data_IF_933823622033
#
_entry.id   IF_933823622033
#
_cell.length_a   1.000
_cell.length_b   1.000
_cell.length_c   1.000
_cell.angle_alpha   90.00
_cell.angle_beta   90.00
_cell.angle_gamma   90.00
#
_symmetry.space_group_name_H-M   'P 1'
#
loop_
_entity.id
_entity.type
_entity.pdbx_description
1 polymer ?
#
# COMPACT_ATOMS: atom_id res chain seq x y z
N UNK A 1 19.07 9.35 8.38
CA UNK A 1 19.09 8.91 7.13
C UNK A 1 19.74 6.99 7.13
N UNK A 2 18.68 6.50 6.69
CA UNK A 2 19.07 5.07 6.00
C UNK A 2 19.52 4.89 5.14
N UNK A 3 20.40 5.10 5.22
CA UNK A 3 21.40 5.33 3.45
C UNK A 3 21.52 3.67 2.20
N UNK A 4 21.46 2.36 3.61
CA UNK A 4 21.02 1.40 3.09
C UNK A 4 20.16 0.58 3.52
N UNK A 5 19.40 0.29 2.24
CA UNK A 5 18.10 -0.44 2.38
C UNK A 5 18.41 -1.80 2.98
N UNK A 6 19.38 -2.39 1.88
CA UNK A 6 19.65 -3.66 2.04
C UNK A 6 19.91 -3.93 3.19
N UNK A 7 21.00 -3.35 4.02
CA UNK A 7 21.16 -3.13 5.73
C UNK A 7 19.55 -3.00 6.14
N UNK A 8 18.87 -2.54 5.88
CA UNK A 8 17.39 -2.03 6.53
C UNK A 8 16.54 -3.43 6.52
N UNK A 9 16.33 -4.09 5.03
CA UNK A 9 16.07 -4.78 5.39
C UNK A 9 16.27 -6.25 5.81
N UNK A 10 17.61 -6.63 5.95
CA UNK A 10 18.41 -7.48 6.86
C UNK A 10 17.73 -7.06 8.42
N UNK A 11 17.80 -6.06 9.42
CA UNK A 11 17.48 -5.73 10.72
C UNK A 11 15.58 -6.17 10.63
N UNK A 12 14.95 -5.61 9.28
CA UNK A 12 13.73 -6.14 9.83
C UNK A 12 13.49 -7.58 9.52
N UNK A 13 14.37 -8.29 8.45
CA UNK A 13 13.59 -9.44 8.32
C UNK A 13 14.04 -9.84 10.07
N UNK A 14 15.47 -9.65 10.51
CA UNK A 14 15.79 -10.42 12.02
C UNK A 14 14.79 -9.91 12.92
N UNK A 15 14.24 -9.21 12.80
CA UNK A 15 12.83 -9.22 13.99
C UNK A 15 11.65 -9.82 13.36
N UNK A 16 11.22 -9.60 12.49
CA UNK A 16 10.31 -10.32 11.97
C UNK A 16 10.24 -12.09 12.10
N UNK A 17 11.35 -12.93 11.88
CA UNK A 17 12.05 -13.93 12.35
C UNK A 17 11.84 -14.45 14.15
N UNK A 18 11.99 -13.25 14.44
CA UNK A 18 11.77 -13.25 16.34
C UNK A 18 11.20 -12.90 16.69
N UNK A 19 9.45 -12.54 15.94
CA UNK A 19 8.27 -12.13 16.59
C UNK A 19 7.64 -13.35 16.84
N UNK A 20 6.80 -13.77 18.05
CA UNK A 20 5.79 -14.89 18.54
C UNK A 20 4.94 -15.17 17.01
N UNK A 21 4.68 -16.88 16.80
CA UNK A 21 4.02 -16.90 15.76
C UNK A 21 2.68 -16.09 15.27
N UNK A 22 1.86 -15.65 16.71
CA UNK A 22 0.90 -14.83 16.35
C UNK A 22 0.96 -13.69 15.67
N UNK A 23 2.05 -12.82 16.40
CA UNK A 23 2.43 -11.68 15.84
C UNK A 23 2.64 -12.09 14.09
N UNK A 24 3.50 -12.73 13.61
CA UNK A 24 3.76 -13.03 12.16
C UNK A 24 3.01 -13.51 11.49
N UNK A 25 2.14 -14.09 11.92
CA UNK A 25 0.64 -14.74 11.42
C UNK A 25 -0.27 -13.50 10.77
N UNK A 26 -0.01 -12.12 11.31
CA UNK A 26 -0.93 -11.05 11.25
C UNK A 26 -0.81 -9.77 10.74
N UNK A 27 1.35 -10.09 10.76
CA UNK A 27 1.91 -8.88 9.75
C UNK A 27 1.69 -8.73 8.66
N UNK A 28 1.68 -7.36 7.99
CA UNK A 28 1.98 -6.91 6.72
C UNK A 28 3.09 -5.73 6.10
N UNK A 29 3.30 -5.68 5.08
CA UNK A 29 4.61 -4.56 4.94
C UNK A 29 3.93 -3.32 3.90
N UNK A 30 3.55 -2.14 4.01
CA UNK A 30 3.10 -1.63 2.15
C UNK A 30 4.07 -0.63 1.94
N UNK A 31 4.02 -0.53 0.67
CA UNK A 31 4.68 0.60 -0.01
C UNK A 31 4.47 1.77 0.24
N UNK A 32 5.88 2.93 0.42
CA UNK A 32 5.94 4.27 1.05
C UNK A 32 5.34 5.44 0.08
N UNK A 33 5.16 6.53 0.28
CA UNK A 33 5.06 7.79 -0.48
C UNK A 33 6.13 8.50 -0.67
N UNK A 34 7.58 8.24 -0.17
CA UNK A 34 8.58 9.04 -0.37
C UNK A 34 9.39 7.94 -1.45
N UNK A 35 10.19 8.71 -2.12
CA UNK A 35 11.28 8.04 -3.25
C UNK A 35 12.31 7.22 -2.70
N UNK A 36 12.63 7.87 -1.48
CA UNK A 36 13.67 7.31 -1.34
C UNK A 36 14.21 6.09 -0.20
N UNK A 37 12.44 6.15 0.32
CA UNK A 37 11.92 5.08 1.05
C UNK A 37 11.00 3.73 -0.07
N UNK A 38 10.24 2.56 0.55
CA UNK A 38 10.23 1.32 0.17
C UNK A 38 9.36 1.49 -1.00
N UNK A 39 9.64 0.47 -2.37
CA UNK A 39 8.63 0.40 -3.58
C UNK A 39 8.05 -0.67 -3.20
N UNK A 40 6.81 -1.25 -3.69
CA UNK A 40 6.28 -2.49 -3.43
C UNK A 40 7.43 -3.73 -4.00
N UNK A 41 8.09 -3.52 -5.48
CA UNK A 41 9.29 -4.29 -5.67
C UNK A 41 10.20 -4.51 -4.70
N UNK A 42 10.67 -3.46 -4.14
CA UNK A 42 11.71 -3.54 -2.93
C UNK A 42 11.19 -4.61 -1.88
N UNK A 43 9.90 -4.01 -1.42
CA UNK A 43 9.38 -4.93 -0.37
C UNK A 43 9.27 -6.32 -0.57
N UNK A 44 8.81 -6.71 -2.06
CA UNK A 44 8.54 -7.75 -2.34
C UNK A 44 10.35 -8.62 -2.45
N UNK A 45 11.16 -8.02 -2.86
CA UNK A 45 12.45 -8.58 -3.20
C UNK A 45 13.27 -8.58 -1.53
N UNK A 46 12.86 -7.90 -1.15
CA UNK A 46 13.73 -7.50 0.28
C UNK A 46 13.42 -8.23 1.59
N UNK A 47 11.88 -7.97 1.71
CA UNK A 47 11.53 -8.59 2.27
C UNK A 47 10.66 -10.02 2.89
N UNK A 48 9.40 -10.19 2.02
CA UNK A 48 8.06 -11.09 1.49
C UNK A 48 9.16 -11.87 0.81
N UNK A 49 9.80 -12.01 0.02
CA UNK A 49 10.56 -13.50 -0.61
C UNK A 49 10.87 -14.41 0.76
N UNK A 50 11.43 -13.33 1.98
CA UNK A 50 12.23 -13.63 2.57
C UNK A 50 11.68 -14.71 4.01
N UNK A 51 10.61 -13.42 4.52
CA UNK A 51 9.26 -13.80 5.33
C UNK A 51 8.20 -14.34 5.34
N UNK A 52 8.00 -14.11 4.13
CA UNK A 52 6.45 -14.63 3.84
C UNK A 52 5.51 -13.96 4.61
N UNK A 53 6.02 -12.74 4.86
CA UNK A 53 5.27 -11.48 5.26
C UNK A 53 4.44 -10.76 3.88
N UNK A 54 3.08 -10.48 3.99
CA UNK A 54 2.77 -10.42 2.83
C UNK A 54 2.77 -8.66 2.75
N UNK A 55 2.57 -8.22 1.39
CA UNK A 55 2.82 -6.91 1.12
C UNK A 55 1.35 -5.90 1.04
N UNK A 56 0.85 -5.41 1.17
CA UNK A 56 0.04 -4.33 1.00
C UNK A 56 0.21 -3.37 0.44
N UNK A 57 -0.55 -3.48 -1.05
CA UNK A 57 -0.24 -2.47 -1.81
C UNK A 57 -1.42 -1.45 -1.68
N UNK A 58 -0.62 0.00 -1.54
CA UNK A 58 -1.35 1.28 -1.60
C UNK A 58 -0.86 2.05 -2.62
N UNK A 59 -2.23 2.29 -3.44
CA UNK A 59 -2.23 2.86 -4.50
C UNK A 59 -1.65 4.28 -5.48
N UNK A 60 -2.00 4.62 -3.49
CA UNK A 60 -1.55 6.37 -3.67
C UNK A 60 0.02 6.58 -3.81
N UNK A 61 0.33 6.30 -2.63
CA UNK A 61 1.87 5.28 -2.62
C UNK A 61 2.88 5.42 -3.36
N UNK A 62 2.40 4.10 -4.63
CA UNK A 62 2.69 3.86 -5.81
C UNK A 62 2.72 4.70 -6.51
N UNK A 63 2.69 5.92 -6.61
CA UNK A 63 2.80 6.78 -7.95
C UNK A 63 3.87 7.44 -7.63
N UNK A 64 4.55 7.66 -6.14
CA UNK A 64 6.00 7.99 -5.56
C UNK A 64 6.67 6.84 -5.58
N UNK A 65 6.76 5.95 -5.87
CA UNK A 65 7.53 4.99 -5.22
C UNK A 65 7.69 3.48 -6.68
N UNK A 66 6.59 4.16 -8.09
CA UNK A 66 6.63 2.74 -8.92
C UNK A 66 7.80 2.31 -9.11
N UNK A 67 8.28 2.60 -9.40
CA UNK A 67 9.94 2.12 -9.88
C UNK A 67 9.59 1.69 -11.67
N UNK A 68 9.18 2.62 -11.92
CA UNK A 68 8.42 2.11 -13.43
C UNK A 68 7.46 1.03 -13.67
N UNK A 69 7.10 0.45 -12.63
CA UNK A 69 6.02 -0.36 -12.08
C UNK A 69 4.41 0.25 -12.86
N UNK A 70 3.63 -0.01 -13.37
CA UNK A 70 2.35 0.16 -13.93
C UNK A 70 1.06 -0.06 -12.74
N UNK A 71 0.44 0.83 -12.01
CA UNK A 71 -0.51 0.14 -11.17
C UNK A 71 -0.88 -1.14 -10.56
N UNK A 72 -1.59 -1.64 -12.12
CA UNK A 72 -1.74 -3.38 -11.97
C UNK A 72 -0.71 -4.23 -11.90
N UNK A 73 0.58 -4.14 -12.46
CA UNK A 73 1.87 -4.38 -12.19
C UNK A 73 2.61 -4.54 -10.61
N UNK A 74 2.28 -3.38 -10.41
CA UNK A 74 2.53 -2.89 -9.13
C UNK A 74 1.75 -3.71 -7.63
N UNK A 75 0.11 -3.73 -8.22
CA UNK A 75 -0.44 -4.60 -7.66
C UNK A 75 -0.55 -6.19 -7.41
N UNK A 76 -0.03 -6.40 -8.63
CA UNK A 76 -0.40 -7.94 -9.44
C UNK A 76 1.14 -8.58 -8.54
N UNK A 77 2.44 -7.60 -8.16
CA UNK A 77 3.08 -8.04 -7.80
C UNK A 77 3.33 -8.39 -6.14
N UNK A 78 2.48 -7.55 -5.45
CA UNK A 78 1.83 -7.19 -4.10
C UNK A 78 0.56 -8.55 -3.57
N UNK A 79 -0.28 -8.87 -4.41
CA UNK A 79 -1.20 -9.44 -4.40
C UNK A 79 -0.49 -10.99 -4.55
N UNK A 80 0.69 -11.21 -5.18
CA UNK A 80 1.03 -12.78 -5.48
C UNK A 80 1.72 -13.17 -4.23
N UNK A 81 2.44 -11.93 -2.92
CA UNK A 81 2.80 -12.06 -1.81
C UNK A 81 1.94 -13.02 -0.97
N UNK A 82 -0.29 -12.58 -1.31
CA UNK A 82 -1.09 -12.68 -0.38
C UNK A 82 -1.05 -14.91 -0.37
N UNK A 83 -0.76 -15.21 -1.36
CA UNK A 83 -0.78 -16.47 -1.86
C UNK A 83 -2.99 -16.90 -2.22
N UNK A 84 -3.04 -17.95 -1.43
CA UNK A 84 -4.69 -17.91 -1.66
C UNK A 84 -5.17 -17.07 -0.93
N UNK A 85 -4.98 -16.41 -0.13
CA UNK A 85 -5.80 -15.15 0.71
C UNK A 85 -5.94 -13.69 -0.26
N UNK A 86 -7.37 -13.29 -0.06
CA UNK A 86 -7.50 -12.04 -0.57
C UNK A 86 -7.02 -10.90 0.10
N UNK A 87 -6.17 -10.01 -0.76
CA UNK A 87 -5.34 -9.11 -0.25
C UNK A 87 -5.94 -8.15 0.05
N UNK A 88 -5.84 -7.36 1.44
CA UNK A 88 -5.96 -5.73 1.42
C UNK A 88 -5.48 -5.27 0.92
N UNK A 89 -5.93 -4.05 0.23
CA UNK A 89 -5.24 -2.75 -0.50
C UNK A 89 -5.91 -1.42 0.18
N UNK A 90 -4.74 -0.37 0.28
CA UNK A 90 -5.09 0.66 0.50
C UNK A 90 -5.23 1.65 -0.72
N UNK A 91 -6.57 2.49 -0.88
CA UNK A 91 -7.05 3.20 -1.60
C UNK A 91 -6.99 4.59 -1.34
N UNK A 92 -6.47 6.11 -1.62
CA UNK A 92 -6.78 7.22 -1.36
C UNK A 92 -6.66 8.02 -2.79
N UNK A 93 -6.98 9.38 -2.85
CA UNK A 93 -6.53 10.29 -4.32
C UNK A 93 -5.84 11.31 -3.21
N UNK A 94 -5.16 12.10 -4.08
CA UNK A 94 -4.81 13.23 -3.38
C UNK A 94 -5.28 14.23 -3.27
N UNK A 95 -5.45 15.18 -2.22
CA UNK A 95 -6.09 16.36 -2.00
C UNK A 95 -6.09 17.44 -2.46
N UNK A 96 -5.20 17.63 -3.54
CA UNK A 96 -5.11 18.57 -4.83
C UNK A 96 -6.34 18.40 -5.98
N UNK A 97 -6.39 17.31 -6.02
CA UNK A 97 -7.33 16.85 -7.12
C UNK A 97 -8.71 17.17 -6.53
N UNK A 98 -9.10 17.29 -5.23
CA UNK A 98 -10.34 17.51 -4.61
C UNK A 98 -10.36 18.96 -4.15
N UNK A 99 -9.83 20.17 -4.86
CA UNK A 99 -10.10 21.47 -4.57
C UNK A 99 -9.22 22.04 -3.40
N UNK A 100 -7.86 21.26 -2.94
CA UNK A 100 -7.32 21.68 -2.10
C UNK A 100 -5.59 21.45 -2.86
N UNK A 101 -5.20 22.61 -3.95
CA UNK A 101 -4.40 22.98 -5.31
C UNK A 101 -3.26 23.10 -3.98
N UNK A 102 -2.89 23.15 -3.02
CA UNK A 102 -1.95 23.95 -2.20
C UNK A 102 -1.04 22.68 -1.03
N UNK A 103 -2.63 21.48 -0.72
CA UNK A 103 -2.15 20.54 -0.15
C UNK A 103 -0.81 19.74 -0.58
N UNK A 104 -0.03 19.34 -0.03
CA UNK A 104 1.24 18.15 -0.64
C UNK A 104 0.75 17.63 -1.58
N UNK A 105 1.12 16.50 -2.51
CA UNK A 105 0.93 15.75 -3.32
C UNK A 105 0.46 14.53 -2.32
N UNK A 106 1.38 14.03 -1.36
CA UNK A 106 0.80 12.84 -0.46
C UNK A 106 -0.41 13.40 0.29
N UNK A 107 -1.22 14.07 0.60
CA UNK A 107 -2.09 14.47 1.69
C UNK A 107 -3.13 14.12 0.60
N UNK A 108 -4.14 13.08 1.62
CA UNK A 108 -5.19 12.58 1.12
C UNK A 108 -6.33 13.57 1.33
N UNK A 109 -7.28 13.12 -0.03
CA UNK A 109 -8.56 14.09 -0.14
C UNK A 109 -9.43 13.05 1.24
N UNK A 110 -10.13 14.45 1.37
CA UNK A 110 -11.34 14.23 2.47
C UNK A 110 -12.38 12.77 2.12
N UNK A 111 -12.63 12.71 0.73
CA UNK A 111 -13.41 11.76 -0.05
C UNK A 111 -13.05 11.13 -1.22
N UNK A 112 -12.51 10.35 -1.50
CA UNK A 112 -12.25 9.26 -3.09
C UNK A 112 -13.53 9.35 -3.95
N UNK A 113 -13.45 9.99 -4.80
CA UNK A 113 -14.39 10.03 -6.18
C UNK A 113 -15.20 8.58 -6.51
N UNK A 114 -13.81 7.57 -6.68
CA UNK A 114 -13.85 6.28 -7.19
C UNK A 114 -12.92 5.82 -6.69
N UNK A 115 -13.37 3.83 -6.72
CA UNK A 115 -12.15 3.29 -6.70
C UNK A 115 -12.12 2.47 -7.86
N UNK A 116 -10.73 2.16 -8.31
CA UNK A 116 -10.81 1.42 -9.88
C UNK A 116 -11.66 -0.21 -10.01
N UNK A 117 -12.38 -0.33 -10.89
CA UNK A 117 -13.13 -1.80 -10.24
C UNK A 117 -12.67 -2.97 -10.88
N UNK A 118 -10.85 -2.67 -10.99
CA UNK A 118 -10.70 -3.96 -11.24
C UNK A 118 -9.89 -4.07 -9.79
N UNK A 119 -9.26 -3.46 -8.71
CA UNK A 119 -8.77 -3.46 -7.72
C UNK A 119 -9.72 -3.65 -6.79
N UNK A 120 -10.91 -2.96 -7.10
CA UNK A 120 -12.60 -4.10 -6.20
C UNK A 120 -12.89 -5.14 -6.47
N UNK A 121 -12.39 -5.67 -7.28
CA UNK A 121 -12.80 -7.32 -7.78
C UNK A 121 -11.61 -8.02 -7.07
N UNK A 122 -10.29 -7.36 -6.93
CA UNK A 122 -9.22 -8.62 -6.73
C UNK A 122 -8.71 -8.48 -5.14
N UNK A 123 -9.50 -7.49 -4.72
CA UNK A 123 -9.08 -7.06 -3.47
C UNK A 123 -10.29 -6.56 -2.29
N UNK A 124 -10.07 -6.40 -0.97
CA UNK A 124 -10.35 -5.92 -0.26
C UNK A 124 -9.92 -4.33 -0.09
N UNK A 125 -10.50 -3.20 -0.06
CA UNK A 125 -10.28 -1.88 -0.31
C UNK A 125 -10.18 -1.26 1.06
N UNK A 126 -9.37 -0.61 1.71
CA UNK A 126 -9.42 0.45 2.87
C UNK A 126 -9.50 1.69 2.03
N UNK A 127 -10.11 2.22 2.74
CA UNK A 127 -10.22 4.02 2.31
C UNK A 127 -9.68 4.50 3.10
N UNK A 128 -8.41 4.97 2.66
CA UNK A 128 -7.59 5.98 3.59
C UNK A 128 -8.06 7.42 3.30
N UNK A 129 -8.99 7.93 4.01
CA UNK A 129 -9.20 9.31 3.93
C UNK A 129 -9.79 10.33 4.90
N UNK A 130 -9.68 11.30 5.04
CA UNK A 130 -9.89 12.51 6.20
C UNK A 130 -11.42 12.11 6.32
N UNK A 131 -12.16 11.42 5.81
CA UNK A 131 -13.58 11.58 5.97
C UNK A 131 -13.84 10.70 5.84
N UNK A 132 -13.29 9.74 6.65
CA UNK A 132 -13.45 8.28 7.34
C UNK A 132 -15.08 7.66 6.54
N UNK A 133 -15.99 7.40 7.60
CA UNK A 133 -16.87 6.38 6.59
C UNK A 133 -17.70 6.96 5.79
N UNK A 134 -17.91 8.59 6.08
CA UNK A 134 -18.97 9.25 5.01
C UNK A 134 -17.97 9.37 3.29
N UNK A 135 -16.78 8.95 3.52
CA UNK A 135 -15.99 8.57 2.46
C UNK A 135 -16.57 7.52 1.52
N UNK A 136 -17.24 6.52 2.52
CA UNK A 136 -17.64 5.29 1.57
C UNK A 136 -18.84 5.41 1.85
N UNK A 137 -19.74 6.00 2.58
CA UNK A 137 -21.02 6.32 2.32
C UNK A 137 -21.48 7.11 1.15
N UNK A 138 -20.78 8.29 0.59
CA UNK A 138 -20.53 8.63 -0.41
C UNK A 138 -20.38 8.26 -1.75
N UNK A 139 -19.74 7.44 -1.71
CA UNK A 139 -19.15 6.04 -2.98
C UNK A 139 -20.34 5.24 -3.28
N UNK A 140 -20.56 4.40 -2.24
CA UNK A 140 -22.16 3.89 -1.98
C UNK A 140 -23.28 4.73 -2.86
N UNK A 141 -23.29 5.70 -2.68
CA UNK A 141 -24.55 6.79 -2.98
C UNK A 141 -24.35 6.89 -4.64
N UNK A 142 -23.49 6.68 -5.56
CA UNK A 142 -22.90 7.25 -6.60
C UNK A 142 -23.01 5.87 -7.42
N UNK A 143 -22.54 4.89 -7.05
CA UNK A 143 -22.74 3.07 -7.46
C UNK A 143 -24.05 2.63 -8.06
#
# INVERSE_FOLDING_TARGET
HYGDKAATADRFCDVVDGLPPRARERLTVENDDTESLWSVRELVEGVAVRTGVPVTFDYHHHSFTDRGLTYREGFKLARDTWGDVRPITHYSEPARLHGDADARPQNHAEHVASVPGWLRRESDVMLETHGKEQSLLRLRRRS
#
